data_IF_626225634361
#
_entry.id   IF_626225634361
#
_cell.length_a   1.000
_cell.length_b   1.000
_cell.length_c   1.000
_cell.angle_alpha   90.00
_cell.angle_beta   90.00
_cell.angle_gamma   90.00
#
_symmetry.space_group_name_H-M   'P 1'
#
loop_
_entity.id
_entity.type
_entity.pdbx_description
1 polymer ?
#
# COMPACT_ATOMS: atom_id res chain seq x y z
N UNK A 1 10.27 0.71 22.52
CA UNK A 1 9.62 0.63 21.06
C UNK A 1 9.61 -0.82 20.58
N UNK A 2 10.81 -1.24 20.67
CA UNK A 2 11.32 -2.55 20.45
C UNK A 2 10.69 -3.94 20.53
N UNK A 3 10.21 -3.84 21.98
CA UNK A 3 9.04 -5.00 22.56
C UNK A 3 8.08 -4.68 21.80
N UNK A 4 7.24 -3.37 21.56
CA UNK A 4 5.83 -3.62 21.45
C UNK A 4 6.06 -4.21 19.73
N UNK A 5 7.03 -3.09 19.04
CA UNK A 5 6.86 -4.17 17.83
C UNK A 5 7.10 -5.70 17.27
N UNK A 6 7.94 -6.22 18.44
CA UNK A 6 8.07 -7.82 18.70
C UNK A 6 6.81 -8.21 19.26
N UNK A 7 6.26 -8.17 20.21
CA UNK A 7 4.65 -8.44 20.65
C UNK A 7 3.60 -8.28 19.63
N UNK A 8 3.74 -7.60 18.58
CA UNK A 8 2.53 -7.28 17.36
C UNK A 8 3.15 -8.37 16.54
N UNK A 9 4.33 -8.58 16.25
CA UNK A 9 4.76 -9.64 15.26
C UNK A 9 4.28 -10.88 15.50
N UNK A 10 4.47 -11.26 17.08
CA UNK A 10 4.14 -12.35 17.49
C UNK A 10 2.83 -12.70 17.61
N UNK A 11 1.74 -11.98 17.64
CA UNK A 11 0.17 -11.84 17.37
C UNK A 11 -0.37 -11.94 16.14
N UNK A 12 0.77 -11.04 15.08
CA UNK A 12 -0.12 -11.38 13.38
C UNK A 12 0.24 -13.07 12.88
N UNK A 13 2.00 -13.23 13.69
CA UNK A 13 2.44 -14.38 13.17
C UNK A 13 1.46 -15.68 13.24
N UNK A 14 0.55 -15.45 14.80
CA UNK A 14 0.03 -16.57 14.67
C UNK A 14 -1.53 -16.67 14.48
N UNK A 15 -1.94 -15.82 13.15
CA UNK A 15 -2.95 -15.80 12.13
C UNK A 15 -2.70 -15.61 11.03
N UNK A 16 -4.01 -16.63 10.47
CA UNK A 16 -3.78 -17.41 9.29
C UNK A 16 -3.60 -15.90 8.32
N UNK A 17 -4.45 -14.72 8.90
CA UNK A 17 -4.61 -13.88 7.64
C UNK A 17 -2.87 -13.61 6.90
N UNK A 18 -1.42 -13.18 7.74
CA UNK A 18 -0.78 -12.69 6.71
C UNK A 18 -0.59 -13.98 5.55
N UNK A 19 -0.83 -15.05 5.59
CA UNK A 19 -1.06 -16.27 4.65
C UNK A 19 -1.88 -15.63 3.58
N UNK A 20 -3.02 -15.48 3.89
CA UNK A 20 -4.18 -14.81 3.08
C UNK A 20 -3.93 -13.34 2.33
N UNK A 21 -3.04 -12.37 3.00
CA UNK A 21 -2.47 -11.16 2.11
C UNK A 21 -1.46 -11.81 1.24
N UNK A 22 -0.95 -12.59 1.73
CA UNK A 22 0.50 -13.09 0.74
C UNK A 22 -0.06 -13.75 -0.16
N UNK A 23 -1.07 -14.42 -0.08
CA UNK A 23 -1.69 -15.35 -1.48
C UNK A 23 -2.43 -14.04 -2.09
N UNK A 24 -3.48 -13.24 -1.84
CA UNK A 24 -4.04 -12.34 -2.48
C UNK A 24 -3.21 -11.38 -2.98
N UNK A 25 -2.02 -10.86 -2.77
CA UNK A 25 -0.84 -10.12 -3.75
C UNK A 25 -0.48 -10.54 -4.64
N UNK A 26 -0.24 -12.12 -4.57
CA UNK A 26 0.63 -12.62 -5.65
C UNK A 26 -0.57 -13.06 -6.77
N UNK A 27 -1.72 -13.02 -6.87
CA UNK A 27 -2.62 -13.11 -8.05
C UNK A 27 -2.75 -12.45 -8.92
N UNK A 28 -2.20 -11.17 -8.60
CA UNK A 28 -1.88 -10.04 -10.44
C UNK A 28 -0.74 -10.73 -10.99
N UNK A 29 -0.08 -10.98 -10.23
CA UNK A 29 1.88 -11.65 -10.54
C UNK A 29 1.32 -13.05 -11.68
N UNK A 30 -0.02 -14.19 -10.76
CA UNK A 30 -0.05 -15.48 -11.68
C UNK A 30 -0.98 -14.85 -12.52
N UNK A 31 -1.64 -14.11 -12.49
CA UNK A 31 -2.80 -14.02 -13.94
C UNK A 31 -1.78 -13.04 -14.87
N UNK A 32 -1.09 -12.66 -14.81
CA UNK A 32 -0.27 -12.12 -16.07
C UNK A 32 0.62 -13.20 -16.47
N UNK A 33 1.34 -14.23 -15.59
CA UNK A 33 2.28 -14.80 -16.33
C UNK A 33 0.88 -15.98 -17.25
N UNK A 34 0.44 -15.94 -16.53
CA UNK A 34 -1.05 -16.54 -17.47
C UNK A 34 -1.08 -16.07 -18.62
N UNK A 35 -1.48 -14.52 -18.52
CA UNK A 35 -1.83 -13.98 -19.84
C UNK A 35 -0.75 -14.09 -20.61
N UNK A 36 0.89 -13.91 -20.62
CA UNK A 36 1.76 -13.74 -20.73
C UNK A 36 2.25 -15.39 -21.67
N UNK A 37 2.02 -16.32 -21.11
CA UNK A 37 2.17 -17.73 -21.55
C UNK A 37 0.91 -18.40 -22.64
N UNK A 38 -0.30 -17.80 -22.71
CA UNK A 38 -1.32 -17.89 -23.52
C UNK A 38 -1.20 -16.76 -24.85
N UNK A 39 -1.29 -15.64 -24.33
CA UNK A 39 -1.74 -14.37 -25.19
C UNK A 39 -0.47 -13.94 -26.33
N UNK A 40 0.14 -13.28 -25.33
CA UNK A 40 1.39 -11.90 -25.98
C UNK A 40 2.17 -12.05 -25.87
N UNK A 41 3.02 -13.03 -25.44
CA UNK A 41 4.62 -13.66 -24.99
C UNK A 41 5.18 -11.60 -24.95
N UNK A 42 5.00 -10.57 -24.79
CA UNK A 42 4.91 -9.23 -25.28
C UNK A 42 5.75 -8.93 -23.67
N UNK A 43 7.26 -8.96 -23.90
CA UNK A 43 8.06 -8.09 -22.92
C UNK A 43 8.28 -6.74 -22.44
N UNK A 44 7.49 -6.19 -23.21
CA UNK A 44 7.34 -4.58 -23.72
C UNK A 44 7.24 -3.90 -22.08
N UNK A 45 7.81 -2.75 -21.10
CA UNK A 45 7.59 -1.93 -20.17
C UNK A 45 6.34 -1.38 -19.97
N UNK A 46 6.30 -1.10 -21.46
CA UNK A 46 5.32 0.50 -21.92
C UNK A 46 4.12 -0.12 -22.00
N UNK A 47 3.95 -1.16 -22.83
CA UNK A 47 2.67 -2.40 -23.32
C UNK A 47 2.37 -3.83 -23.01
N UNK A 48 3.18 -4.32 -22.23
CA UNK A 48 3.12 -5.60 -22.16
C UNK A 48 2.87 -5.68 -21.09
N UNK A 49 3.46 -7.55 -20.53
CA UNK A 49 3.89 -7.86 -19.37
C UNK A 49 4.05 -6.78 -17.65
N UNK A 50 4.90 -6.07 -17.82
CA UNK A 50 4.76 -5.47 -16.61
C UNK A 50 3.79 -4.38 -16.52
N UNK A 51 3.19 -3.62 -17.72
CA UNK A 51 2.43 -2.61 -17.99
C UNK A 51 0.52 -3.19 -17.33
N UNK A 52 0.60 -4.62 -17.89
CA UNK A 52 -0.52 -5.36 -17.12
C UNK A 52 -0.59 -5.70 -15.68
N UNK A 53 0.45 -5.97 -15.27
CA UNK A 53 0.62 -5.99 -14.04
C UNK A 53 0.69 -5.37 -13.22
N UNK A 54 1.66 -4.15 -13.63
CA UNK A 54 1.24 -2.83 -12.60
C UNK A 54 -0.11 -1.98 -12.79
N UNK A 55 -0.90 -2.26 -13.38
CA UNK A 55 -2.76 -1.54 -13.59
C UNK A 55 -3.00 -2.73 -12.54
N UNK A 56 -3.17 -4.15 -12.81
CA UNK A 56 -3.95 -5.07 -11.41
C UNK A 56 -3.27 -5.12 -10.22
N UNK A 57 -2.20 -4.93 -9.82
CA UNK A 57 -0.88 -4.97 -8.79
C UNK A 57 -1.74 -3.26 -8.00
N UNK A 58 -1.77 -2.27 -8.87
CA UNK A 58 -1.98 -0.92 -8.19
C UNK A 58 -4.15 -1.50 -7.88
N UNK A 59 -4.81 -2.10 -8.34
CA UNK A 59 -6.10 -2.22 -8.03
C UNK A 59 -6.00 -3.11 -6.45
N UNK A 60 -5.22 -3.87 -6.46
CA UNK A 60 -5.00 -4.89 -5.29
C UNK A 60 -4.21 -4.54 -3.93
N UNK A 61 -3.07 -3.39 -4.46
CA UNK A 61 -2.40 -3.21 -3.20
C UNK A 61 -2.92 -2.02 -2.22
N UNK A 62 -3.92 -0.82 -2.79
CA UNK A 62 -4.88 -0.45 -1.50
C UNK A 62 -5.54 -1.24 -0.96
N UNK A 63 -6.34 -2.46 -1.32
CA UNK A 63 -7.27 -3.27 -0.58
C UNK A 63 -5.79 -4.09 0.09
N UNK A 64 -5.18 -4.81 -0.19
CA UNK A 64 -4.02 -5.36 0.63
C UNK A 64 -3.65 -4.91 1.73
N UNK A 65 -3.37 -3.70 1.61
CA UNK A 65 -2.56 -2.67 2.79
C UNK A 65 -3.60 -2.53 3.76
N UNK A 66 -4.77 -1.88 3.09
CA UNK A 66 -5.70 -1.65 3.82
C UNK A 66 -6.16 -2.78 4.99
N UNK A 67 -6.63 -4.04 4.81
CA UNK A 67 -6.92 -5.12 5.15
C UNK A 67 -5.69 -5.62 6.29
N UNK A 68 -4.58 -5.30 6.15
CA UNK A 68 -3.63 -5.41 6.86
C UNK A 68 -3.19 -4.51 8.34
N UNK A 69 -3.57 -3.37 8.23
CA UNK A 69 -3.62 -2.35 8.77
C UNK A 69 -5.17 -2.86 9.61
N UNK A 70 -5.92 -2.25 9.26
CA UNK A 70 -7.47 -2.68 9.64
C UNK A 70 -7.20 -3.39 10.38
N UNK A 71 -6.87 -5.01 10.52
CA UNK A 71 -6.92 -6.20 11.07
C UNK A 71 -5.81 -5.89 12.06
N UNK A 72 -4.66 -5.29 12.18
CA UNK A 72 -3.74 -5.26 13.29
C UNK A 72 -4.56 -4.28 14.58
N UNK A 73 -5.50 -3.39 13.47
CA UNK A 73 -5.78 -2.52 15.05
C UNK A 73 -7.44 -3.41 15.36
N UNK A 74 -7.33 -3.99 14.83
CA UNK A 74 -9.21 -4.69 14.91
C UNK A 74 -8.65 -6.17 16.30
N UNK A 75 -7.43 -6.35 16.18
CA UNK A 75 -7.17 -7.55 17.10
C UNK A 75 -7.47 -7.05 18.29
N UNK A 76 -6.72 -5.61 18.72
CA UNK A 76 -7.37 -5.10 19.79
C UNK A 76 -8.47 -5.20 20.61
N UNK A 77 -9.34 -4.82 19.19
CA UNK A 77 -10.63 -4.12 19.95
C UNK A 77 -11.39 -5.50 19.83
N UNK A 78 -11.25 -6.80 19.65
CA UNK A 78 -11.62 -8.43 19.50
C UNK A 78 -11.28 -8.47 21.04
N UNK A 79 -9.87 -8.30 21.06
CA UNK A 79 -9.43 -8.89 22.36
C UNK A 79 -9.85 -8.03 24.04
N UNK A 80 -10.39 -6.99 23.69
CA UNK A 80 -10.43 -6.32 24.99
C UNK A 80 -9.21 -5.69 25.19
N UNK A 81 -8.23 -5.77 24.82
CA UNK A 81 -6.80 -5.14 25.63
C UNK A 81 -7.08 -3.45 25.09
N UNK A 82 -7.81 -3.81 24.70
CA UNK A 82 -7.92 -1.78 24.32
C UNK A 82 -7.89 -0.99 25.60
N UNK A 83 -8.35 -1.47 26.60
CA UNK A 83 -8.74 -1.48 27.96
C UNK A 83 -7.46 -0.92 28.56
N UNK A 84 -6.33 -2.49 27.98
CA UNK A 84 -4.60 -2.41 28.95
C UNK A 84 -4.36 -1.43 28.07
N UNK A 85 -4.57 -1.13 27.33
CA UNK A 85 -3.64 0.02 26.42
C UNK A 85 -3.71 1.59 27.59
N UNK A 86 -4.77 1.64 28.08
CA UNK A 86 -5.30 2.95 28.43
C UNK A 86 -4.36 3.13 30.00
N UNK A 87 -4.32 1.39 30.33
CA UNK A 87 -4.00 1.23 31.98
C UNK A 87 -2.80 0.99 31.82
N UNK A 88 -1.81 0.72 30.89
CA UNK A 88 -0.21 0.57 30.63
C UNK A 88 0.64 1.65 31.26
N UNK A 89 1.35 1.79 31.33
CA UNK A 89 2.66 3.06 32.04
C UNK A 89 3.20 3.18 30.48
N UNK A 90 2.69 2.85 29.79
CA UNK A 90 3.33 3.23 28.29
C UNK A 90 2.91 4.11 27.21
N UNK A 91 3.50 5.00 26.41
CA UNK A 91 3.18 6.14 26.05
C UNK A 91 2.19 5.58 24.54
N UNK A 92 0.93 5.71 24.58
CA UNK A 92 0.21 5.76 23.04
C UNK A 92 0.49 6.04 22.00
N UNK A 93 1.41 6.68 21.76
CA UNK A 93 1.81 6.86 20.60
C UNK A 93 3.02 6.30 19.78
N UNK A 94 3.72 6.11 21.33
CA UNK A 94 4.35 4.73 20.71
C UNK A 94 3.59 3.40 20.50
N UNK A 95 2.41 3.13 20.92
CA UNK A 95 1.74 2.40 20.60
C UNK A 95 0.98 2.40 18.73
N UNK A 96 0.58 3.48 18.42
CA UNK A 96 0.34 3.54 17.36
C UNK A 96 1.41 3.08 16.24
N UNK A 97 2.81 3.96 16.57
CA UNK A 97 3.83 3.76 15.78
C UNK A 97 4.09 2.74 15.18
N UNK A 98 3.44 1.63 16.16
CA UNK A 98 4.46 0.04 16.31
C UNK A 98 3.57 -0.49 15.22
N UNK A 99 2.10 -0.18 15.43
CA UNK A 99 1.17 -0.78 14.70
C UNK A 99 1.35 -0.26 13.16
N UNK A 100 1.46 1.15 12.82
CA UNK A 100 1.98 1.31 11.48
C UNK A 100 2.95 0.76 11.06
N UNK A 101 4.28 0.75 11.89
CA UNK A 101 5.65 0.00 11.69
C UNK A 101 5.63 -1.14 10.99
N UNK A 102 4.82 -2.31 11.98
CA UNK A 102 4.64 -3.41 11.57
C UNK A 102 4.19 -3.58 10.43
N UNK A 103 2.74 -2.68 10.11
CA UNK A 103 1.99 -3.16 8.74
C UNK A 103 3.13 -2.79 7.73
N UNK A 104 3.74 -1.57 7.84
CA UNK A 104 4.92 -1.13 6.89
C UNK A 104 5.85 -2.02 6.32
N UNK A 105 6.42 -3.01 7.56
CA UNK A 105 7.30 -3.80 7.84
C UNK A 105 6.80 -5.10 6.54
N UNK A 106 5.66 -5.46 6.72
CA UNK A 106 5.12 -6.43 6.62
C UNK A 106 4.45 -6.27 4.64
N UNK A 107 3.81 -5.15 4.26
CA UNK A 107 3.91 -4.79 3.17
C UNK A 107 5.26 -4.36 2.55
N UNK A 108 6.23 -4.11 3.03
CA UNK A 108 7.43 -4.17 2.32
C UNK A 108 8.22 -5.61 1.90
N UNK A 109 7.51 -6.14 3.04
CA UNK A 109 8.41 -7.68 2.65
C UNK A 109 7.47 -8.10 1.84
N UNK A 110 6.54 -8.28 1.45
CA UNK A 110 5.73 -8.46 0.16
C UNK A 110 5.79 -7.66 -0.91
N UNK A 111 6.00 -6.47 -0.98
CA UNK A 111 6.68 -5.90 -2.00
C UNK A 111 8.40 -6.29 -2.23
N UNK A 112 9.05 -6.14 -1.62
CA UNK A 112 10.48 -6.96 -2.36
C UNK A 112 10.50 -8.54 -2.87
N UNK A 113 9.22 -9.41 -2.21
CA UNK A 113 9.07 -10.97 -3.06
C UNK A 113 8.09 -10.77 -4.26
N UNK A 114 7.71 -9.91 -4.44
CA UNK A 114 7.11 -9.33 -5.74
C UNK A 114 8.51 -8.97 -6.64
N UNK A 115 9.03 -8.25 -6.20
CA UNK A 115 10.00 -7.35 -6.93
C UNK A 115 11.05 -7.90 -7.22
N UNK A 116 11.61 -9.60 -6.25
CA UNK A 116 12.67 -10.02 -6.59
C UNK A 116 12.13 -10.89 -7.72
N UNK A 117 10.80 -11.44 -8.13
CA UNK A 117 10.25 -12.56 -8.71
C UNK A 117 9.95 -11.65 -10.31
N UNK A 118 9.42 -11.04 -10.28
CA UNK A 118 9.50 -9.54 -11.61
C UNK A 118 11.12 -9.30 -11.99
N UNK A 119 11.72 -9.30 -10.83
CA UNK A 119 13.70 -8.69 -11.88
C UNK A 119 14.26 -10.04 -12.59
N UNK A 120 13.55 -11.25 -11.44
CA UNK A 120 14.18 -12.44 -11.72
C UNK A 120 13.85 -13.29 -13.64
N UNK A 121 12.77 -13.09 -13.86
CA UNK A 121 11.68 -13.04 -14.71
C UNK A 121 12.16 -12.16 -16.30
N UNK A 122 12.21 -10.28 -15.47
CA UNK A 122 12.68 -9.92 -16.48
C UNK A 122 14.20 -10.40 -17.05
N UNK A 123 15.02 -10.18 -16.24
CA UNK A 123 16.41 -11.33 -15.85
C UNK A 123 16.72 -12.55 -17.13
N UNK A 124 16.02 -12.95 -16.92
CA UNK A 124 15.88 -14.79 -17.41
C UNK A 124 15.21 -14.27 -19.36
N UNK A 125 14.33 -13.04 -19.67
CA UNK A 125 14.19 -12.76 -20.87
C UNK A 125 14.96 -12.03 -21.75
N UNK A 126 14.79 -10.65 -20.99
CA UNK A 126 15.08 -10.08 -22.15
C UNK A 126 16.87 -9.20 -21.59
N UNK A 127 17.08 -9.93 -20.56
CA UNK A 127 18.60 -9.22 -19.88
C UNK A 127 18.90 -7.38 -20.12
N UNK A 128 17.97 -7.17 -20.28
CA UNK A 128 18.74 -5.49 -20.17
C UNK A 128 18.87 -5.11 -18.87
N UNK A 129 19.62 -4.98 -18.38
CA UNK A 129 19.68 -4.25 -17.04
C UNK A 129 18.98 -2.65 -16.87
N UNK A 130 19.31 -2.24 -18.00
CA UNK A 130 18.19 -0.32 -17.79
C UNK A 130 17.07 -0.47 -18.26
N UNK A 131 16.46 -1.57 -18.46
CA UNK A 131 14.67 -2.26 -18.25
C UNK A 131 14.22 -2.73 -17.02
N UNK A 132 15.21 -3.45 -16.13
CA UNK A 132 15.20 -3.67 -15.25
C UNK A 132 15.31 -2.64 -13.99
N UNK A 133 16.36 -1.76 -13.94
CA UNK A 133 16.20 -0.78 -13.48
C UNK A 133 15.42 0.39 -13.40
N UNK A 134 14.18 0.47 -14.23
CA UNK A 134 13.50 1.41 -14.44
C UNK A 134 12.29 0.45 -14.26
N UNK A 135 12.16 -0.06 -14.04
CA UNK A 135 10.91 -1.67 -13.55
C UNK A 135 11.05 -1.11 -12.15
N UNK A 136 12.16 -1.45 -11.03
CA UNK A 136 12.61 -1.56 -9.75
C UNK A 136 12.23 -0.20 -9.17
N UNK A 137 12.27 1.06 -10.11
CA UNK A 137 12.08 2.50 -9.52
C UNK A 137 10.42 3.09 -10.19
N UNK A 138 9.94 2.46 -11.19
CA UNK A 138 8.54 2.56 -10.87
C UNK A 138 7.96 1.85 -10.04
N UNK A 139 8.19 0.80 -9.59
CA UNK A 139 7.72 -0.45 -8.78
C UNK A 139 8.00 0.06 -7.39
N UNK A 140 8.96 0.40 -7.42
CA UNK A 140 9.64 1.57 -6.00
C UNK A 140 8.33 2.30 -5.34
N UNK A 141 8.58 3.11 -6.54
CA UNK A 141 7.74 4.84 -6.50
C UNK A 141 6.48 4.54 -5.87
N UNK A 142 5.73 3.52 -6.62
CA UNK A 142 4.20 3.06 -6.60
C UNK A 142 3.83 2.82 -5.11
N UNK A 143 4.89 1.66 -4.77
CA UNK A 143 4.74 1.30 -3.63
C UNK A 143 4.85 2.04 -2.10
N UNK A 144 5.61 2.88 -2.64
CA UNK A 144 6.38 3.75 -1.29
C UNK A 144 5.13 4.97 -1.01
N UNK A 145 4.67 5.00 -2.01
CA UNK A 145 3.35 6.14 -1.98
C UNK A 145 2.28 5.66 -1.77
N UNK A 146 1.42 4.63 -2.21
CA UNK A 146 0.71 4.11 -2.38
C UNK A 146 0.28 3.38 -0.62
N UNK A 147 1.76 2.67 -0.30
CA UNK A 147 1.19 1.74 1.21
C UNK A 147 1.47 3.12 2.26
N UNK A 148 2.44 3.76 2.05
CA UNK A 148 2.18 4.95 3.31
C UNK A 148 0.78 5.61 3.35
N UNK A 149 0.38 6.16 2.47
CA UNK A 149 -1.01 6.48 2.34
C UNK A 149 -2.05 5.37 2.71
N UNK A 150 -2.06 4.22 2.04
CA UNK A 150 -2.96 3.92 2.39
C UNK A 150 -3.19 3.41 4.45
N UNK A 151 -1.76 2.96 4.61
CA UNK A 151 -1.59 2.70 5.51
C UNK A 151 -1.79 3.73 7.48
N UNK A 152 -1.91 4.95 7.06
CA UNK A 152 -1.92 5.98 7.94
C UNK A 152 -3.57 6.16 8.06
N UNK A 153 -3.67 6.14 6.68
CA UNK A 153 -5.92 6.89 6.16
C UNK A 153 -6.31 5.73 7.24
N UNK A 154 -5.55 4.26 6.43
CA UNK A 154 -6.90 3.13 7.35
C UNK A 154 -6.99 2.84 8.66
N UNK A 155 -5.66 3.56 9.17
CA UNK A 155 -4.56 3.29 10.64
C UNK A 155 -6.42 4.06 11.61
N UNK A 156 -6.50 5.45 10.74
CA UNK A 156 -7.50 6.49 11.47
C UNK A 156 -9.20 5.58 11.14
N UNK A 157 -9.14 5.31 10.30
CA UNK A 157 -10.68 5.09 9.72
C UNK A 157 -10.76 3.70 10.78
N UNK A 158 -9.90 2.66 10.62
CA UNK A 158 -10.17 1.59 12.06
C UNK A 158 -10.79 1.89 13.43
N UNK A 159 -9.74 3.31 13.79
CA UNK A 159 -9.75 3.50 14.91
C UNK A 159 -11.17 4.44 15.41
N UNK A 160 -11.67 4.87 14.13
CA UNK A 160 -13.36 5.86 13.89
C UNK A 160 -14.43 4.62 13.97
N UNK A 161 -14.45 3.97 13.04
CA UNK A 161 -15.18 3.15 13.00
C UNK A 161 -15.29 1.73 14.14
N UNK A 162 -13.69 1.34 14.47
CA UNK A 162 -14.01 -0.01 15.48
C UNK A 162 -14.75 -1.17 14.68
N UNK A 163 -15.01 -1.09 13.29
CA UNK A 163 -15.20 -2.33 12.63
C UNK A 163 -14.60 -2.24 11.47
N UNK A 164 -14.00 -3.56 11.98
CA UNK A 164 -13.20 -4.30 10.76
C UNK A 164 -14.33 -4.69 9.22
N UNK A 165 -15.43 -4.34 9.26
CA UNK A 165 -16.36 -4.69 7.38
C UNK A 165 -16.54 -3.31 7.32
N UNK A 166 -16.40 -2.57 7.88
CA UNK A 166 -17.18 -1.47 7.31
C UNK A 166 -15.55 -0.69 7.34
N UNK A 167 -14.71 -0.61 7.66
CA UNK A 167 -13.09 -0.44 7.46
C UNK A 167 -12.70 -0.91 6.07
N UNK A 168 -12.71 -2.37 6.00
CA UNK A 168 -12.57 -2.93 4.98
C UNK A 168 -13.27 -2.50 3.53
N UNK A 169 -14.23 -2.62 3.43
CA UNK A 169 -15.18 -1.80 2.53
C UNK A 169 -15.06 -0.78 1.89
N UNK A 170 -14.44 0.40 2.79
CA UNK A 170 -14.19 1.89 2.38
C UNK A 170 -13.14 1.47 1.66
N UNK A 171 -11.99 0.72 2.01
CA UNK A 171 -11.30 0.58 1.43
C UNK A 171 -10.72 0.06 0.23
N UNK A 172 -11.68 -0.90 -0.24
CA UNK A 172 -12.48 -1.42 -1.12
C UNK A 172 -13.07 -0.33 -2.04
N UNK A 173 -13.94 0.31 -1.99
CA UNK A 173 -14.55 1.62 -2.40
C UNK A 173 -13.00 2.59 -2.68
N UNK A 174 -12.39 2.87 -2.23
CA UNK A 174 -11.17 3.90 -2.13
C UNK A 174 -10.19 3.42 -3.53
N UNK A 175 -10.35 1.79 -3.50
CA UNK A 175 -8.96 1.61 -4.65
C UNK A 175 -9.72 1.76 -5.65
N UNK A 176 -11.35 0.91 -5.83
CA UNK A 176 -12.56 1.47 -7.20
C UNK A 176 -12.06 2.80 -7.55
N UNK A 177 -12.43 3.59 -6.80
CA UNK A 177 -12.22 5.33 -7.01
C UNK A 177 -10.69 5.59 -7.45
N UNK A 178 -9.73 5.31 -6.70
CA UNK A 178 -8.74 5.42 -7.66
C UNK A 178 -8.49 4.53 -8.82
N UNK A 179 -8.43 3.37 -9.38
CA UNK A 179 -8.82 3.21 -10.55
C UNK A 179 -9.34 4.01 -11.72
N UNK A 180 -10.98 4.16 -11.08
CA UNK A 180 -10.91 5.23 -12.56
C UNK A 180 -10.77 6.54 -12.49
N UNK A 181 -10.21 7.20 -11.54
CA UNK A 181 -9.66 8.61 -11.35
C UNK A 181 -7.29 8.39 -11.78
N UNK A 182 -7.61 7.19 -12.00
CA UNK A 182 -6.07 6.84 -12.40
C UNK A 182 -5.56 7.84 -13.79
N UNK A 183 -7.16 7.73 -14.56
CA UNK A 183 -7.06 8.23 -16.57
C UNK A 183 -7.20 9.56 -16.35
N UNK A 184 -7.16 10.19 -15.03
CA UNK A 184 -8.00 11.37 -15.16
C UNK A 184 -6.75 12.56 -14.98
N UNK A 185 -7.02 13.76 -15.72
CA UNK A 185 -5.98 14.53 -16.33
C UNK A 185 -5.81 15.29 -14.92
N UNK A 186 -6.41 15.23 -13.40
CA UNK A 186 -6.50 15.75 -12.18
C UNK A 186 -6.09 14.80 -11.14
N UNK A 187 -6.13 13.71 -11.88
CA UNK A 187 -5.48 12.57 -10.65
C UNK A 187 -4.32 12.98 -9.25
N UNK A 188 -3.52 13.84 -10.25
CA UNK A 188 -2.86 14.03 -8.49
C UNK A 188 -2.74 14.90 -7.69
N UNK A 189 -4.53 15.37 -7.46
CA UNK A 189 -4.86 15.47 -6.14
C UNK A 189 -4.80 14.14 -5.41
N UNK A 190 -5.30 12.92 -5.94
CA UNK A 190 -5.63 11.64 -5.15
C UNK A 190 -3.97 11.09 -4.73
N UNK A 191 -3.52 10.98 -3.65
CA UNK A 191 -1.76 10.85 -3.40
C UNK A 191 -2.11 8.99 -4.47
N UNK A 192 -3.04 8.10 -4.13
CA UNK A 192 -2.64 6.87 -4.90
C UNK A 192 -2.77 6.99 -6.31
N UNK A 193 -3.37 7.80 -7.12
CA UNK A 193 -3.33 7.54 -8.21
C UNK A 193 -2.29 8.33 -8.55
N UNK A 194 -1.80 9.39 -7.65
CA UNK A 194 -0.44 10.44 -8.33
C UNK A 194 0.53 9.32 -7.99
N UNK A 195 0.49 8.11 -7.55
CA UNK A 195 1.84 7.53 -6.98
C UNK A 195 2.03 6.47 -8.24
N UNK A 196 0.64 6.18 -8.72
CA UNK A 196 0.56 4.96 -9.81
C UNK A 196 1.17 6.17 -11.20
N UNK A 197 0.56 7.02 -11.29
CA UNK A 197 1.24 8.11 -12.74
C UNK A 197 2.98 8.30 -12.16
N UNK A 198 3.35 8.81 -11.02
CA UNK A 198 4.55 8.89 -11.03
C UNK A 198 5.99 7.64 -11.09
N UNK A 199 5.00 6.65 -11.10
CA UNK A 199 5.82 5.31 -11.21
C UNK A 199 6.07 5.16 -12.70
N UNK A 200 4.90 5.53 -13.81
CA UNK A 200 4.82 5.07 -14.48
C UNK A 200 5.64 6.14 -15.51
N UNK A 201 5.52 7.22 -15.19
CA UNK A 201 6.69 8.24 -15.54
C UNK A 201 7.97 7.89 -15.92
N UNK A 202 8.65 6.59 -15.30
CA UNK A 202 10.15 6.16 -15.19
C UNK A 202 9.89 5.09 -16.60
N UNK A 203 8.99 4.72 -16.92
CA UNK A 203 8.85 3.76 -18.44
C UNK A 203 8.89 4.46 -19.48
N UNK A 204 7.15 5.49 -19.43
CA UNK A 204 6.74 6.31 -20.25
C UNK A 204 6.42 7.22 -19.69
N UNK A 205 6.85 8.56 -20.59
CA UNK A 205 6.78 9.88 -19.96
C UNK A 205 4.89 10.37 -20.52
N UNK A 206 4.71 9.64 -21.77
CA UNK A 206 2.87 9.86 -22.50
C UNK A 206 1.92 9.51 -21.29
N UNK A 207 2.49 9.02 -19.87
CA UNK A 207 1.39 8.46 -18.91
C UNK A 207 1.14 9.62 -18.03
N UNK A 208 2.25 10.38 -18.03
CA UNK A 208 2.33 11.72 -17.24
C UNK A 208 1.63 12.87 -17.12
N UNK A 209 1.20 14.03 -16.61
CA UNK A 209 0.72 14.72 -16.71
C UNK A 209 1.11 15.76 -17.62
N UNK A 210 0.30 16.57 -18.21
CA UNK A 210 0.95 17.74 -19.08
C UNK A 210 1.15 18.95 -18.52
N UNK A 211 0.96 19.18 -17.19
CA UNK A 211 1.45 20.29 -16.74
C UNK A 211 2.60 20.08 -16.12
N UNK A 212 3.29 18.36 -16.19
CA UNK A 212 4.84 18.25 -15.77
C UNK A 212 5.33 18.99 -14.51
N UNK A 213 5.79 19.60 -14.20
CA UNK A 213 6.47 19.89 -12.87
C UNK A 213 5.38 20.67 -11.50
N UNK A 214 4.59 21.31 -12.17
CA UNK A 214 3.45 21.85 -11.68
C UNK A 214 2.73 20.73 -10.89
N UNK A 215 2.06 19.69 -12.04
CA UNK A 215 1.49 18.49 -11.11
C UNK A 215 1.99 17.73 -10.31
N UNK A 216 3.39 17.90 -10.10
CA UNK A 216 4.43 16.90 -9.17
C UNK A 216 4.48 17.68 -7.98
N UNK A 217 4.76 18.86 -7.81
CA UNK A 217 4.80 19.86 -6.95
C UNK A 217 3.37 20.14 -6.31
N UNK A 218 2.37 20.20 -6.71
CA UNK A 218 1.39 19.86 -6.31
C UNK A 218 0.98 18.15 -5.46
N UNK A 219 1.11 17.60 -6.46
CA UNK A 219 0.53 15.98 -5.96
C UNK A 219 1.69 15.63 -4.69
N UNK A 220 2.57 15.99 -4.38
CA UNK A 220 3.71 16.12 -3.44
C UNK A 220 2.85 16.75 -2.57
N UNK A 221 3.05 18.04 -2.47
CA UNK A 221 2.30 18.85 -1.52
C UNK A 221 1.45 18.00 -1.11
N UNK A 222 0.05 17.68 -1.72
CA UNK A 222 -1.20 16.72 -1.10
C UNK A 222 -0.98 15.34 -0.40
N UNK A 223 0.48 14.69 -1.17
CA UNK A 223 0.66 13.52 -0.40
C UNK A 223 1.47 13.84 1.01
N UNK A 224 1.69 14.76 0.85
CA UNK A 224 2.24 15.08 2.61
C UNK A 224 1.10 15.83 3.33
N UNK A 225 0.27 16.26 2.77
CA UNK A 225 -0.48 17.11 3.67
C UNK A 225 -2.00 15.86 4.09
N UNK A 226 -2.09 15.30 3.26
CA UNK A 226 -3.25 13.93 3.54
C UNK A 226 -2.51 13.36 4.69
N UNK A 227 -1.44 12.73 4.07
CA UNK A 227 -0.44 11.85 5.77
C UNK A 227 -0.39 12.64 6.71
N UNK A 228 0.33 13.72 7.12
CA UNK A 228 0.42 15.00 8.13
C UNK A 228 -1.18 15.02 9.14
N UNK A 229 -2.35 15.29 8.02
CA UNK A 229 -3.44 15.48 8.73
C UNK A 229 -4.32 13.81 8.96
N UNK A 230 -3.81 12.90 8.54
CA UNK A 230 -4.57 11.86 9.09
C UNK A 230 -3.42 11.11 9.87
N UNK A 231 -2.83 11.52 10.07
CA UNK A 231 -1.35 11.06 11.15
C UNK A 231 -1.79 12.08 12.49
N UNK A 232 -2.27 13.46 12.22
CA UNK A 232 -2.63 14.44 13.33
C UNK A 232 -4.20 13.41 13.87
N UNK A 233 -4.77 13.22 13.05
CA UNK A 233 -6.25 12.37 13.28
C UNK A 233 -6.01 11.10 14.16
N UNK A 234 -5.03 10.14 13.52
CA UNK A 234 -4.74 9.20 14.56
C UNK A 234 -3.93 9.46 16.14
N UNK A 235 -3.33 10.34 16.02
CA UNK A 235 -2.93 10.97 18.00
C UNK A 235 -3.60 10.94 18.21
N UNK A 236 -4.98 12.51 17.76
CA UNK A 236 -5.93 12.90 18.60
C UNK A 236 -7.26 11.72 18.33
N UNK A 237 -7.05 10.78 17.97
CA UNK A 237 -8.19 9.32 18.51
C UNK A 237 -7.31 8.56 19.78
N UNK A 238 -6.58 8.32 19.45
CA UNK A 238 -5.68 8.24 20.64
C UNK A 238 -5.57 8.65 21.81
N UNK A 239 -5.75 9.88 21.80
CA UNK A 239 -5.40 10.89 22.95
C UNK A 239 -7.05 11.07 23.78
N UNK A 240 -7.87 11.36 22.84
CA UNK A 240 -8.96 11.93 23.18
C UNK A 240 -10.03 10.97 23.81
N UNK A 241 -9.57 9.72 23.77
CA UNK A 241 -10.99 8.74 24.20
C UNK A 241 -10.12 8.35 25.64
N UNK A 242 -11.33 9.15 26.63
CA UNK A 242 -11.43 9.22 27.77
C UNK A 242 -12.65 7.96 28.07
N UNK A 243 -12.07 6.80 28.90
CA UNK A 243 -13.35 5.79 29.24
C UNK A 243 -14.59 6.02 28.86
#
# INVERSE_FOLDING_TARGET
MFKLIKNEWIKIKSEKVILVIVILSLIPLLMNFVNFAINNKDISLDSGFYFTYYNQYFMMLPIISNVLISFIFYMEFKNKMYLDWITYNIPRFQLLFSKILVSTIIMSAICIIQLVILSVFYFAIDRNIENILRLITSYIILNVIVVTTITIVFAAVIQLTKNIVASISIGIGVSLLSMILMAAPFSFFIPTAFGYRLGLLVIDNGYYYEGGTSSTIIGIGLFILINAIMLMINLRLIYKKNL
#
